data_IF_799982250636
#
_entry.id   IF_799982250636
#
_cell.length_a   1.000
_cell.length_b   1.000
_cell.length_c   1.000
_cell.angle_alpha   90.00
_cell.angle_beta   90.00
_cell.angle_gamma   90.00
#
_symmetry.space_group_name_H-M   'P 1'
#
loop_
_entity.id
_entity.type
_entity.pdbx_description
1 polymer ?
#
# COMPACT_ATOMS: atom_id res chain seq x y z
N UNK A 1 17.40 2.72 0.70
CA UNK A 1 17.76 3.92 -0.30
C UNK A 1 17.03 4.55 -1.41
N UNK A 2 16.83 3.10 -2.49
CA UNK A 2 16.52 3.40 -4.06
C UNK A 2 14.52 3.41 -3.59
N UNK A 3 14.12 2.57 -2.86
CA UNK A 3 12.78 1.87 -2.59
C UNK A 3 11.85 3.83 -2.47
N UNK A 4 12.29 4.18 -1.47
CA UNK A 4 11.79 5.86 -1.37
C UNK A 4 11.42 6.50 -2.79
N UNK A 5 12.56 6.55 -3.52
CA UNK A 5 12.68 7.60 -4.40
C UNK A 5 11.88 6.86 -5.77
N UNK A 6 11.60 5.38 -5.77
CA UNK A 6 11.02 5.01 -6.91
C UNK A 6 9.47 4.98 -6.30
N UNK A 7 9.25 5.05 -4.84
CA UNK A 7 7.46 5.32 -4.55
C UNK A 7 7.31 6.46 -4.69
N UNK A 8 7.96 7.19 -4.49
CA UNK A 8 7.69 9.19 -5.03
C UNK A 8 7.86 9.31 -6.36
N UNK A 9 8.49 9.03 -6.94
CA UNK A 9 8.35 8.93 -9.01
C UNK A 9 6.90 8.58 -8.84
N UNK A 10 6.34 6.80 -8.58
CA UNK A 10 5.07 6.51 -8.72
C UNK A 10 4.25 7.44 -8.28
N UNK A 11 4.30 7.93 -7.56
CA UNK A 11 3.39 8.82 -6.43
C UNK A 11 2.45 7.96 -5.60
N UNK A 12 3.47 6.64 -5.10
CA UNK A 12 2.87 5.90 -3.96
C UNK A 12 3.46 5.61 -2.69
N UNK A 13 4.27 7.16 -2.31
CA UNK A 13 4.44 7.09 -1.20
C UNK A 13 3.71 7.03 0.08
N UNK A 14 2.67 7.72 -0.31
CA UNK A 14 1.17 7.81 0.84
C UNK A 14 1.05 6.46 1.28
N UNK A 15 1.18 5.55 0.80
CA UNK A 15 1.12 4.50 1.30
C UNK A 15 1.96 4.07 2.32
N UNK A 16 2.61 4.54 2.79
CA UNK A 16 3.43 4.11 4.11
C UNK A 16 3.31 4.96 4.87
N UNK A 17 2.62 6.55 4.61
CA UNK A 17 2.25 7.07 5.60
C UNK A 17 0.97 7.78 6.11
N UNK A 18 0.12 6.87 5.00
CA UNK A 18 -1.43 7.08 5.23
C UNK A 18 -2.06 5.95 5.34
N UNK A 19 -2.90 5.01 6.80
CA UNK A 19 -3.44 3.55 6.42
C UNK A 19 -4.87 3.93 5.85
N UNK A 20 -4.74 2.57 4.87
CA UNK A 20 -5.80 2.44 3.84
C UNK A 20 -6.91 2.84 4.57
N UNK A 21 -8.15 3.51 3.91
CA UNK A 21 -9.11 4.02 4.74
C UNK A 21 -10.48 3.08 5.00
N UNK A 22 -11.21 3.31 5.53
CA UNK A 22 -12.22 2.58 5.74
C UNK A 22 -12.89 1.90 4.73
N UNK A 23 -13.07 1.04 4.73
CA UNK A 23 -14.18 1.02 3.20
C UNK A 23 -15.27 1.11 3.46
N UNK A 24 -15.67 2.23 2.89
CA UNK A 24 -17.31 3.14 2.66
C UNK A 24 -18.26 2.05 2.42
N UNK A 25 -19.07 1.23 3.34
CA UNK A 25 -20.22 0.44 3.31
C UNK A 25 -21.09 0.86 2.69
N UNK A 26 -21.39 2.09 2.81
CA UNK A 26 -22.87 2.95 2.20
C UNK A 26 -23.45 2.82 0.59
N UNK A 27 -23.98 2.33 0.42
CA UNK A 27 -24.28 2.79 -1.01
C UNK A 27 -24.19 4.02 -1.58
N UNK A 28 -24.35 4.94 -0.56
CA UNK A 28 -24.48 6.78 -1.14
C UNK A 28 -22.90 6.83 -0.77
N UNK A 29 -21.99 6.56 -0.51
CA UNK A 29 -20.54 6.68 -0.68
C UNK A 29 -20.29 7.46 -2.38
N UNK A 30 -19.59 8.24 -2.45
CA UNK A 30 -19.38 8.96 -3.70
C UNK A 30 -18.44 7.81 -4.17
N UNK A 31 -19.15 7.59 -5.84
CA UNK A 31 -18.09 6.74 -6.57
C UNK A 31 -16.26 7.03 -6.45
N UNK A 32 -16.57 8.31 -6.56
CA UNK A 32 -14.93 8.94 -6.05
C UNK A 32 -14.19 8.29 -4.99
N UNK A 33 -15.13 8.05 -3.54
CA UNK A 33 -14.34 7.44 -2.48
C UNK A 33 -13.99 6.02 -2.68
N UNK A 34 -15.39 5.23 -3.33
CA UNK A 34 -15.02 3.85 -3.25
C UNK A 34 -13.97 3.44 -4.36
N UNK A 35 -13.51 4.37 -5.71
CA UNK A 35 -12.93 4.70 -6.35
C UNK A 35 -11.63 4.79 -6.13
N UNK A 36 -11.34 5.80 -4.80
CA UNK A 36 -10.07 5.90 -4.12
C UNK A 36 -9.79 4.91 -3.32
N UNK A 37 -10.42 4.32 -2.37
CA UNK A 37 -10.33 3.57 -1.82
C UNK A 37 -9.66 1.91 -2.65
N UNK A 38 -10.46 1.57 -3.65
CA UNK A 38 -9.99 0.41 -4.53
C UNK A 38 -8.27 0.91 -4.27
N UNK A 39 -8.62 1.98 -5.27
CA UNK A 39 -6.88 2.55 -5.73
C UNK A 39 -5.86 2.30 -4.69
N UNK A 40 -6.03 2.98 -3.50
CA UNK A 40 -5.59 2.23 -1.84
C UNK A 40 -5.01 1.24 -1.64
N UNK A 41 -6.14 0.62 -2.03
CA UNK A 41 -5.73 -1.13 -1.75
C UNK A 41 -4.48 -2.23 -3.14
N UNK A 42 -5.25 -1.40 -4.61
CA UNK A 42 -4.03 -1.55 -5.56
C UNK A 42 -2.54 -1.27 -4.97
N UNK A 43 -2.60 0.03 -4.97
CA UNK A 43 -1.43 0.65 -4.76
C UNK A 43 -0.62 0.12 -3.42
N UNK A 44 -1.08 -0.34 -2.05
CA UNK A 44 -0.75 -0.75 -0.90
C UNK A 44 -0.21 -2.33 -1.45
N UNK A 45 -0.72 -3.64 -1.94
CA UNK A 45 -0.15 -3.75 -2.74
C UNK A 45 1.03 -4.46 -3.31
N UNK A 46 0.92 -3.70 -4.41
CA UNK A 46 2.51 -3.39 -5.20
C UNK A 46 3.43 -2.79 -4.51
N UNK A 47 3.43 -1.73 -3.81
CA UNK A 47 3.98 -1.34 -2.50
C UNK A 47 4.59 -2.28 -1.86
N UNK A 48 3.95 -3.18 -0.88
CA UNK A 48 4.10 -4.23 -0.35
C UNK A 48 5.11 -5.04 -1.00
N UNK A 49 5.02 -5.79 -2.27
CA UNK A 49 5.00 -6.89 -2.85
C UNK A 49 6.60 -6.00 -3.23
N UNK A 50 6.95 -4.98 -3.75
CA UNK A 50 8.37 -4.30 -3.96
C UNK A 50 9.25 -3.93 -2.57
N UNK A 51 8.37 -4.03 -1.63
CA UNK A 51 9.29 -3.82 -0.24
C UNK A 51 9.58 -5.39 -0.07
N UNK A 52 9.19 -6.12 0.15
CA UNK A 52 9.00 -7.93 0.39
C UNK A 52 10.24 -7.82 -0.91
N UNK A 53 10.21 -7.72 -2.02
CA UNK A 53 11.49 -8.32 -3.00
C UNK A 53 12.88 -7.49 -2.67
N UNK A 54 12.99 -6.11 -1.68
CA UNK A 54 13.84 -5.76 -1.77
C UNK A 54 14.71 -6.27 -0.02
N UNK A 55 13.76 -7.04 0.84
CA UNK A 55 13.92 -7.67 1.85
C UNK A 55 15.08 -9.25 1.76
N UNK A 56 15.36 -9.13 2.73
CA UNK A 56 16.51 -10.43 2.66
C UNK A 56 15.40 -11.55 3.29
N UNK A 57 15.59 -12.99 2.30
CA UNK A 57 14.50 -13.85 2.87
C UNK A 57 14.02 -14.23 4.78
N UNK A 58 14.52 -13.71 5.51
CA UNK A 58 14.49 -13.77 6.97
C UNK A 58 13.29 -13.07 6.87
N UNK A 59 13.60 -11.79 6.44
CA UNK A 59 12.72 -10.46 6.74
C UNK A 59 11.36 -10.63 5.99
N UNK A 60 11.53 -11.04 4.60
CA UNK A 60 10.30 -11.57 3.85
C UNK A 60 9.57 -12.53 4.19
N UNK A 61 9.73 -13.70 4.97
CA UNK A 61 9.04 -14.31 5.65
C UNK A 61 8.34 -13.68 7.20
N UNK A 62 8.84 -13.03 7.84
CA UNK A 62 8.53 -11.99 8.88
C UNK A 62 7.66 -10.67 8.68
N UNK A 63 7.42 -10.56 7.27
CA UNK A 63 6.43 -9.83 6.63
C UNK A 63 5.52 -10.06 5.94
N UNK A 64 5.28 -11.30 5.44
CA UNK A 64 4.67 -11.71 4.04
C UNK A 64 3.69 -11.67 4.07
N UNK A 65 2.64 -12.11 5.36
CA UNK A 65 1.57 -11.35 5.49
C UNK A 65 0.65 -10.11 6.08
N UNK A 66 1.99 -8.94 6.05
CA UNK A 66 1.49 -7.64 6.64
C UNK A 66 1.19 -6.35 5.47
N UNK A 67 0.03 -5.38 5.67
CA UNK A 67 0.42 -4.64 4.68
C UNK A 67 1.23 -3.73 4.98
N UNK A 68 1.74 -3.20 3.67
CA UNK A 68 2.95 -2.24 3.34
C UNK A 68 3.24 -1.21 4.16
N UNK A 69 1.85 -0.61 5.05
CA UNK A 69 1.87 0.30 5.91
C UNK A 69 2.50 -0.18 7.40
N UNK A 70 2.07 -1.23 7.49
CA UNK A 70 2.61 -2.34 8.83
C UNK A 70 3.83 -2.63 8.54
N UNK A 71 4.59 -2.52 7.90
CA UNK A 71 5.91 -3.69 7.28
C UNK A 71 6.71 -2.24 7.72
#
# INVERSE_FOLDING_TARGET
QNLRNVLKNEKKLYVLEEPIPEEETSSSAHKAERDAYKKHVEDALEVGCLMLATMNSELQKQHENMDAFDM
#
